data_IF_199983139579
#
_entry.id   IF_199983139579
#
_cell.length_a   1.000
_cell.length_b   1.000
_cell.length_c   1.000
_cell.angle_alpha   90.00
_cell.angle_beta   90.00
_cell.angle_gamma   90.00
#
_symmetry.space_group_name_H-M   'P 1'
#
loop_
_entity.id
_entity.type
_entity.pdbx_description
1 polymer ?
#
# COMPACT_ATOMS: atom_id res chain seq x y z
N UNK A 1 19.02 17.47 -3.17
CA UNK A 1 18.66 17.50 -4.63
C UNK A 1 18.23 16.43 -5.40
N UNK A 2 20.12 15.25 -5.60
CA UNK A 2 19.92 14.09 -6.38
C UNK A 2 18.71 13.06 -5.83
N UNK A 3 18.52 12.81 -4.11
CA UNK A 3 17.75 11.89 -3.70
C UNK A 3 16.55 11.79 -3.84
N UNK A 4 16.03 13.52 -3.37
CA UNK A 4 14.51 13.45 -3.80
C UNK A 4 14.29 13.35 -5.41
N UNK A 5 14.77 13.63 -6.06
CA UNK A 5 14.64 12.67 -7.79
C UNK A 5 14.66 11.42 -7.77
N UNK A 6 15.54 11.04 -6.90
CA UNK A 6 15.50 9.25 -6.74
C UNK A 6 14.22 8.35 -6.56
N UNK A 7 13.84 9.11 -5.29
CA UNK A 7 12.79 8.73 -4.82
C UNK A 7 11.15 9.11 -5.80
N UNK A 8 11.40 10.07 -5.93
CA UNK A 8 10.19 10.67 -6.98
C UNK A 8 10.21 9.76 -8.13
N UNK A 9 11.15 9.27 -8.75
CA UNK A 9 11.14 8.42 -9.60
C UNK A 9 10.51 7.00 -9.35
N UNK A 10 11.15 6.59 -8.42
CA UNK A 10 11.22 5.10 -7.93
C UNK A 10 9.76 4.96 -7.42
N UNK A 11 9.00 6.22 -6.96
CA UNK A 11 7.32 6.03 -6.81
C UNK A 11 6.57 6.16 -8.66
N UNK A 12 7.27 7.17 -9.35
CA UNK A 12 6.69 6.79 -10.70
C UNK A 12 7.19 5.61 -11.39
N UNK A 13 8.11 5.13 -11.17
CA UNK A 13 7.72 3.66 -12.15
C UNK A 13 7.32 2.64 -10.97
N UNK A 14 7.20 2.10 -9.84
CA UNK A 14 6.36 1.50 -9.07
C UNK A 14 4.67 1.87 -9.72
N UNK A 15 4.25 2.90 -9.69
CA UNK A 15 2.77 3.46 -10.38
C UNK A 15 2.71 3.07 -11.72
N UNK A 16 3.49 2.90 -13.10
CA UNK A 16 3.73 2.37 -14.23
C UNK A 16 3.68 1.33 -14.27
N UNK A 17 4.70 0.39 -13.28
CA UNK A 17 4.55 -1.24 -13.15
C UNK A 17 3.27 -1.65 -12.85
N UNK A 18 2.27 -1.17 -12.05
CA UNK A 18 0.65 -1.74 -11.33
C UNK A 18 -0.28 -1.40 -12.57
N UNK A 19 0.41 0.10 -13.19
CA UNK A 19 -0.85 0.11 -14.07
C UNK A 19 -0.53 -0.70 -15.59
N UNK A 20 0.74 -1.37 -16.21
CA UNK A 20 0.94 -2.47 -17.02
C UNK A 20 0.25 -3.61 -16.67
N UNK A 21 0.85 -3.57 -15.22
CA UNK A 21 0.31 -4.96 -14.96
C UNK A 21 -1.05 -5.40 -14.65
N UNK A 22 -2.11 -3.93 -13.83
CA UNK A 22 -3.48 -4.57 -14.06
C UNK A 22 -3.81 -4.36 -16.03
N UNK A 23 -3.43 -3.75 -16.52
CA UNK A 23 -3.78 -3.91 -18.40
C UNK A 23 -3.57 -5.27 -18.37
N UNK A 24 -1.88 -5.90 -18.21
CA UNK A 24 -2.12 -7.22 -18.58
C UNK A 24 -2.94 -7.88 -18.26
N UNK A 25 -3.13 -8.05 -17.07
CA UNK A 25 -4.38 -8.67 -15.85
C UNK A 25 -5.60 -8.66 -16.78
N UNK A 26 -6.26 -7.74 -16.98
CA UNK A 26 -7.40 -7.39 -17.83
C UNK A 26 -7.43 -8.51 -19.30
N UNK A 27 -6.43 -8.06 -19.86
CA UNK A 27 -6.09 -8.80 -21.05
C UNK A 27 -6.40 -10.34 -21.19
N UNK A 28 -5.55 -10.39 -19.94
CA UNK A 28 -5.14 -12.14 -19.88
C UNK A 28 -6.39 -12.81 -19.62
N UNK A 29 -7.04 -12.33 -18.50
CA UNK A 29 -8.44 -13.27 -18.05
C UNK A 29 -9.85 -12.69 -18.98
N UNK A 30 -9.82 -12.40 -19.88
CA UNK A 30 -10.98 -11.70 -20.39
C UNK A 30 -11.17 -11.76 -22.14
N UNK A 31 -9.77 -12.12 -22.61
CA UNK A 31 -9.51 -11.68 -23.84
C UNK A 31 -9.88 -10.54 -24.88
N UNK A 32 -10.87 -9.49 -24.03
CA UNK A 32 -11.55 -8.42 -24.52
C UNK A 32 -11.56 -7.73 -23.62
N UNK A 33 -11.89 -6.34 -23.90
CA UNK A 33 -11.64 -5.43 -22.75
C UNK A 33 -13.21 -5.16 -22.60
N UNK A 34 -13.84 -5.82 -21.46
CA UNK A 34 -15.24 -5.89 -20.75
C UNK A 34 -15.37 -4.07 -20.78
N UNK A 35 -15.63 -2.93 -20.82
CA UNK A 35 -15.14 -1.98 -21.04
C UNK A 35 -16.46 -1.61 -19.64
N UNK A 36 -17.32 -1.90 -19.57
CA UNK A 36 -18.36 -2.01 -18.23
C UNK A 36 -17.70 -2.34 -17.17
N UNK A 37 -16.95 -3.42 -16.65
CA UNK A 37 -16.71 -3.76 -15.07
C UNK A 37 -15.79 -2.85 -14.88
N UNK A 38 -14.26 -2.45 -15.85
CA UNK A 38 -13.67 -1.45 -15.54
C UNK A 38 -14.05 -0.19 -15.39
N UNK A 39 -15.11 0.24 -15.64
CA UNK A 39 -16.18 1.54 -15.58
C UNK A 39 -16.32 1.25 -14.01
N UNK A 40 -16.88 -0.14 -13.52
CA UNK A 40 -17.38 0.31 -11.80
C UNK A 40 -16.40 0.54 -11.61
N UNK A 41 -15.29 -0.59 -11.50
CA UNK A 41 -13.91 -0.33 -10.88
C UNK A 41 -13.28 0.56 -10.41
N UNK A 42 -12.92 1.59 -12.02
CA UNK A 42 -12.93 3.19 -11.84
C UNK A 42 -13.55 4.10 -10.61
N UNK A 43 -14.70 3.66 -11.22
CA UNK A 43 -15.81 4.29 -9.81
C UNK A 43 -15.59 4.00 -8.67
N UNK A 44 -15.49 2.84 -7.94
CA UNK A 44 -15.51 2.27 -6.78
C UNK A 44 -13.90 2.61 -6.54
N UNK A 45 -13.50 2.90 -6.98
CA UNK A 45 -11.62 3.25 -6.62
C UNK A 45 -11.64 4.76 -6.48
N UNK A 46 -12.73 5.74 -7.23
CA UNK A 46 -12.59 6.87 -6.91
C UNK A 46 -13.27 7.26 -5.81
N UNK A 47 -14.60 6.65 -5.82
CA UNK A 47 -15.66 6.46 -4.51
C UNK A 47 -14.50 6.10 -3.20
N UNK A 48 -14.08 5.10 -3.09
CA UNK A 48 -12.83 4.57 -2.00
C UNK A 48 -11.88 5.79 -1.71
N UNK A 49 -11.23 6.72 -2.81
CA UNK A 49 -10.37 7.40 -2.65
C UNK A 49 -11.42 9.14 -2.12
N UNK A 50 -12.37 9.57 -2.10
CA UNK A 50 -13.45 10.17 -2.09
C UNK A 50 -13.51 10.16 -0.71
N UNK A 51 -13.85 8.76 -0.29
CA UNK A 51 -14.30 8.58 1.01
C UNK A 51 -13.07 8.43 2.27
N UNK A 52 -12.13 7.97 1.63
CA UNK A 52 -10.70 7.61 2.55
C UNK A 52 -10.27 9.25 2.68
N UNK A 53 -10.27 10.02 1.60
CA UNK A 53 -10.05 11.50 2.23
C UNK A 53 -10.78 12.39 3.01
N UNK A 54 -11.91 12.14 2.84
CA UNK A 54 -13.07 12.68 3.26
C UNK A 54 -12.99 12.74 4.92
N UNK A 55 -14.24 11.10 4.75
CA UNK A 55 -14.05 10.59 6.41
C UNK A 55 -13.16 9.47 6.57
N UNK A 56 -12.75 9.13 5.85
CA UNK A 56 -11.44 7.88 6.64
C UNK A 56 -10.25 8.74 7.43
N UNK A 57 -10.10 10.22 6.92
CA UNK A 57 -9.04 10.58 7.33
C UNK A 57 -9.32 10.84 8.50
N UNK A 58 -10.88 11.78 8.68
CA UNK A 58 -10.54 11.60 10.02
C UNK A 58 -11.43 10.81 10.90
N UNK A 59 -11.59 9.60 10.77
CA UNK A 59 -11.97 8.14 11.36
C UNK A 59 -10.40 8.00 11.97
N UNK A 60 -8.99 7.94 10.76
CA UNK A 60 -7.63 7.44 11.31
C UNK A 60 -7.00 8.58 12.31
N UNK A 61 -7.35 10.01 12.06
CA UNK A 61 -6.81 10.38 13.08
C UNK A 61 -7.53 10.47 14.32
N UNK A 62 -9.16 10.15 14.50
CA UNK A 62 -9.76 9.84 15.71
C UNK A 62 -9.13 8.46 16.37
N UNK A 63 -8.85 7.48 15.20
CA UNK A 63 -8.41 6.01 16.04
C UNK A 63 -6.93 6.36 16.69
N UNK A 64 -5.47 7.07 15.79
CA UNK A 64 -4.66 7.31 16.35
C UNK A 64 -4.96 8.45 17.90
N UNK A 65 -5.55 9.15 17.26
CA UNK A 65 -5.66 10.36 18.88
C UNK A 65 -6.24 9.06 20.16
N UNK A 66 -7.43 8.90 19.97
CA UNK A 66 -7.58 7.64 20.79
C UNK A 66 -6.74 6.77 21.53
N UNK A 67 -5.95 6.32 20.59
CA UNK A 67 -4.80 5.42 21.16
C UNK A 67 -3.80 5.97 22.07
N UNK A 68 -3.64 6.91 21.24
CA UNK A 68 -2.49 7.87 22.47
C UNK A 68 -2.52 8.18 23.42
N UNK A 69 -4.19 9.38 23.63
CA UNK A 69 -4.47 9.33 24.43
C UNK A 69 -5.21 8.33 25.89
N UNK A 70 -5.64 7.06 25.27
CA UNK A 70 -6.10 5.99 26.09
C UNK A 70 -5.15 5.22 26.44
N UNK A 71 -4.06 5.00 25.82
CA UNK A 71 -3.16 3.80 25.94
C UNK A 71 -1.86 4.75 26.34
N UNK A 72 -1.89 5.75 25.91
CA UNK A 72 -0.49 6.72 26.63
C UNK A 72 0.98 5.77 25.74
N UNK A 73 0.49 4.98 25.21
CA UNK A 73 1.99 3.93 24.71
C UNK A 73 2.03 4.16 22.93
N UNK A 74 3.38 4.69 22.80
CA UNK A 74 3.65 4.64 21.78
C UNK A 74 3.36 3.42 20.11
N UNK A 75 3.54 2.30 21.21
CA UNK A 75 3.35 0.59 20.56
C UNK A 75 2.11 0.61 20.27
N UNK A 76 0.78 1.06 20.90
CA UNK A 76 -0.58 0.64 20.55
C UNK A 76 -0.70 1.91 19.82
N UNK A 77 -0.05 3.31 19.43
CA UNK A 77 -0.60 3.99 18.07
C UNK A 77 0.78 3.09 16.98
N UNK A 78 1.63 2.70 16.73
CA UNK A 78 1.76 1.93 15.71
C UNK A 78 0.80 0.56 15.39
N UNK A 79 0.33 -0.25 16.31
CA UNK A 79 -0.37 -1.39 16.23
C UNK A 79 -1.62 -0.97 15.85
N UNK A 80 -2.25 0.19 15.58
CA UNK A 80 -3.22 0.91 15.39
C UNK A 80 -3.15 1.55 13.76
N UNK A 81 -2.44 1.81 13.68
CA UNK A 81 -1.46 2.11 12.43
C UNK A 81 -1.48 1.19 11.16
N UNK A 82 -0.73 -0.12 12.02
CA UNK A 82 -0.53 -1.11 11.20
C UNK A 82 -2.58 -1.78 11.11
N UNK A 83 -2.90 -1.92 11.80
CA UNK A 83 -4.67 -2.26 11.40
C UNK A 83 -5.00 -1.59 10.62
N UNK A 84 -5.06 -0.20 10.39
CA UNK A 84 -5.30 0.51 9.58
C UNK A 84 -4.90 0.64 8.04
N UNK A 85 -3.79 0.53 8.19
CA UNK A 85 -3.29 -0.16 6.88
C UNK A 85 -3.99 -1.25 6.19
N UNK A 86 -3.78 -2.62 7.00
CA UNK A 86 -4.04 -3.63 6.72
C UNK A 86 -5.90 -3.81 6.74
N UNK A 87 -6.75 -2.91 7.16
CA UNK A 87 -7.92 -2.88 7.14
C UNK A 87 -8.10 -2.39 5.48
N UNK A 88 -7.41 -0.56 5.22
CA UNK A 88 -7.62 -0.29 4.03
C UNK A 88 -6.93 -1.04 3.20
N UNK A 89 -6.25 -1.96 2.92
CA UNK A 89 -5.58 -3.00 2.10
C UNK A 89 -6.92 -3.89 1.83
N UNK A 90 -7.51 -4.50 2.62
CA UNK A 90 -8.57 -5.37 2.56
C UNK A 90 -9.80 -4.71 2.12
N UNK A 91 -10.24 -3.48 2.56
CA UNK A 91 -10.98 -2.82 1.34
C UNK A 91 -11.36 -3.01 0.19
N UNK A 92 -9.19 -2.15 -0.18
CA UNK A 92 -8.88 -2.11 -1.87
C UNK A 92 -9.05 -3.74 -2.42
N UNK A 93 -8.38 -4.64 -1.73
CA UNK A 93 -8.54 -6.14 -2.44
C UNK A 93 -10.39 -6.51 -2.42
N UNK A 94 -11.22 -6.03 -1.70
CA UNK A 94 -12.64 -6.52 -2.00
C UNK A 94 -13.25 -6.08 -3.36
N UNK A 95 -12.83 -4.80 -3.39
CA UNK A 95 -13.20 -3.60 -4.38
C UNK A 95 -12.61 -4.21 -5.68
N UNK A 96 -11.53 -5.42 -5.95
CA UNK A 96 -11.00 -6.05 -6.65
C UNK A 96 -9.47 -5.74 -7.19
N UNK A 97 -8.85 -4.68 -6.56
CA UNK A 97 -7.97 -3.74 -6.68
C UNK A 97 -6.70 -4.41 -6.10
N UNK A 98 -5.46 -4.00 -6.35
CA UNK A 98 -4.13 -4.14 -5.54
C UNK A 98 -4.36 -3.87 -4.29
N UNK A 99 -4.06 -4.59 -2.90
CA UNK A 99 -4.15 -4.36 -1.83
C UNK A 99 -3.00 -3.38 -1.36
N UNK A 100 -1.81 -2.66 -2.28
CA UNK A 100 -0.98 -1.95 -1.92
C UNK A 100 -1.86 -0.40 -2.09
N UNK A 101 -2.79 -0.30 -3.37
CA UNK A 101 -3.52 0.66 -3.05
C UNK A 101 -4.28 1.06 -1.62
N UNK A 102 -4.69 0.69 -1.34
CA UNK A 102 -5.34 0.65 0.41
C UNK A 102 -4.45 1.08 1.61
N UNK A 103 -3.06 0.35 0.90
CA UNK A 103 -1.96 0.35 2.32
C UNK A 103 -0.98 1.81 2.11
N UNK A 104 -0.92 1.85 0.49
CA UNK A 104 -0.68 3.55 0.13
C UNK A 104 -1.39 4.76 0.88
N UNK A 105 -2.74 4.93 0.41
CA UNK A 105 -4.02 6.01 1.12
C UNK A 105 -3.59 5.53 2.26
N UNK A 106 -3.52 4.30 3.22
CA UNK A 106 -3.60 4.91 4.69
C UNK A 106 -1.97 5.48 5.19
N UNK A 107 -1.05 5.37 4.58
CA UNK A 107 0.20 5.54 4.40
C UNK A 107 0.38 7.09 4.89
N UNK A 108 -0.36 7.70 3.53
CA UNK A 108 -0.55 9.23 3.23
C UNK A 108 -1.34 9.79 4.40
N UNK A 109 -2.46 9.14 4.82
CA UNK A 109 -3.44 9.90 5.77
C UNK A 109 -2.64 9.34 7.27
N UNK A 110 -1.94 8.59 7.25
CA UNK A 110 -1.12 8.45 8.80
C UNK A 110 -0.19 9.67 8.73
N UNK A 111 0.47 9.89 7.44
CA UNK A 111 1.90 10.71 7.53
C UNK A 111 1.00 12.14 7.83
N UNK A 112 0.04 12.76 7.45
CA UNK A 112 -0.95 13.67 7.78
C UNK A 112 -0.98 13.61 9.25
N UNK A 113 -1.02 12.95 10.41
CA UNK A 113 -1.82 13.10 12.02
C UNK A 113 -0.46 13.46 12.26
N UNK A 114 -1.15 14.81 13.09
CA UNK A 114 0.23 15.27 14.01
C UNK A 114 0.84 15.14 15.43
N UNK A 115 -0.06 13.69 15.62
CA UNK A 115 0.50 12.91 16.78
C UNK A 115 1.66 11.69 15.95
N UNK A 116 1.55 11.69 14.89
CA UNK A 116 3.32 10.83 14.54
C UNK A 116 4.33 11.83 14.90
N UNK A 117 4.79 10.70 15.68
CA UNK A 117 6.07 11.94 15.82
C UNK A 117 7.36 10.77 15.68
N UNK A 118 8.90 11.91 15.53
CA UNK A 118 9.77 11.07 15.09
C UNK A 118 9.86 9.64 16.05
N UNK A 119 9.10 9.40 17.31
CA UNK A 119 9.69 8.07 17.89
C UNK A 119 8.47 7.12 17.07
N UNK A 120 7.54 7.70 16.97
CA UNK A 120 6.34 6.58 16.44
C UNK A 120 6.78 6.25 15.28
N UNK A 121 7.25 7.26 13.81
CA UNK A 121 8.02 6.32 13.00
C UNK A 121 9.26 5.85 12.99
N UNK A 122 9.99 6.11 13.33
CA UNK A 122 11.38 4.95 14.43
C UNK A 122 10.57 4.13 14.63
N UNK A 123 10.02 3.40 15.03
CA UNK A 123 9.36 2.07 15.78
C UNK A 123 8.47 1.53 14.94
N UNK A 124 8.07 2.40 13.70
CA UNK A 124 7.22 1.86 12.57
C UNK A 124 8.50 1.28 11.62
N UNK A 125 9.34 2.20 11.64
CA UNK A 125 10.71 1.83 10.71
C UNK A 125 11.35 0.79 11.10
N UNK A 126 11.62 0.76 12.55
CA UNK A 126 12.12 -0.88 13.34
C UNK A 126 11.09 -1.99 12.97
N UNK A 127 9.74 -1.97 12.79
CA UNK A 127 9.17 -3.09 12.28
C UNK A 127 9.39 -2.93 11.07
N UNK A 128 9.35 -2.12 10.06
CA UNK A 128 9.23 -2.21 8.21
C UNK A 128 10.35 -3.27 8.49
N UNK A 129 11.64 -2.88 8.82
CA UNK A 129 13.03 -3.37 8.69
C UNK A 129 13.15 -4.80 9.50
N UNK A 130 13.33 -5.18 11.04
CA UNK A 130 13.17 -6.07 10.88
C UNK A 130 12.40 -7.27 10.98
N UNK A 131 10.90 -7.07 10.39
CA UNK A 131 9.83 -8.10 9.73
C UNK A 131 9.80 -7.69 8.79
N UNK A 132 9.10 -7.09 8.07
CA UNK A 132 8.08 -6.93 6.46
C UNK A 132 9.55 -7.17 5.89
N UNK A 133 10.60 -6.23 5.84
CA UNK A 133 11.92 -6.18 4.49
C UNK A 133 12.24 -7.77 4.23
N UNK A 134 12.56 -7.94 5.59
CA UNK A 134 13.09 -9.84 5.30
C UNK A 134 12.28 -10.69 4.80
N UNK A 135 10.39 -10.66 4.91
CA UNK A 135 10.02 -11.51 4.50
C UNK A 135 9.79 -11.06 2.74
N UNK A 136 9.84 -9.81 2.67
CA UNK A 136 9.66 -9.28 1.21
C UNK A 136 10.71 -9.81 0.63
N UNK A 137 11.69 -9.64 0.89
CA UNK A 137 13.07 -10.20 -0.34
C UNK A 137 13.11 -11.73 0.23
N UNK A 138 12.88 -12.77 1.26
CA UNK A 138 12.77 -14.18 1.20
C UNK A 138 11.97 -14.46 -0.22
N UNK A 139 10.33 -14.10 -0.17
CA UNK A 139 9.35 -14.03 -0.63
C UNK A 139 9.96 -13.76 -2.49
N UNK A 140 10.55 -12.69 -2.60
CA UNK A 140 10.74 -12.07 -4.15
C UNK A 140 12.42 -13.59 -4.37
N UNK A 141 12.96 -13.62 -3.52
CA UNK A 141 14.19 -14.55 -3.48
C UNK A 141 12.95 -16.13 -4.33
N UNK A 142 12.69 -16.34 -3.52
CA UNK A 142 11.46 -17.34 -3.53
C UNK A 142 11.37 -18.09 -4.86
N UNK A 143 10.41 -16.33 -5.44
CA UNK A 143 9.75 -16.61 -6.33
C UNK A 143 10.92 -16.42 -7.84
N UNK A 144 11.96 -16.27 -7.33
CA UNK A 144 12.87 -16.05 -8.89
C UNK A 144 13.10 -17.40 -9.43
N UNK A 145 12.59 -17.50 -10.66
CA UNK A 145 12.71 -18.89 -11.41
C UNK A 145 14.59 -18.69 -11.90
N UNK A 146 15.18 -19.46 -11.26
CA UNK A 146 16.67 -19.78 -11.63
C UNK A 146 17.00 -20.30 -12.78
N UNK A 147 15.98 -21.27 -12.98
CA UNK A 147 16.25 -22.11 -14.11
C UNK A 147 16.28 -21.21 -15.59
N UNK A 148 15.87 -20.14 -15.48
CA UNK A 148 16.36 -19.44 -16.90
C UNK A 148 17.42 -19.04 -17.30
N UNK A 149 18.13 -18.64 -15.70
CA UNK A 149 19.73 -19.05 -16.22
C UNK A 149 20.47 -19.94 -16.30
N UNK A 150 20.46 -21.18 -16.30
CA UNK A 150 20.66 -22.82 -16.84
C UNK A 150 20.13 -23.26 -18.12
N UNK A 151 19.46 -22.21 -18.65
CA UNK A 151 18.85 -22.85 -20.19
C UNK A 151 19.87 -21.79 -20.72
N UNK A 152 21.32 -21.67 -21.38
CA UNK A 152 22.09 -21.23 -22.91
C UNK A 152 21.13 -20.99 -23.82
N UNK A 153 19.78 -21.27 -24.01
CA UNK A 153 19.27 -21.35 -25.73
C UNK A 153 18.00 -20.20 -25.70
N UNK A 154 17.62 -19.55 -24.62
CA UNK A 154 16.61 -18.46 -24.94
C UNK A 154 17.11 -17.18 -25.04
#
# INVERSE_FOLDING_TARGET
>A
RVLFRSVSSAIIEDTIGWLIIAVTFGIATNGSLQVLPLIITVVEVALFMVFSFTIGRRLVFTLIRWSNDSFRSEYAVVTVIIIIMGVMALITNLIGVHTVLGAFVAGILVGESPILSDHIEGQLRGVITALFMPVFFGMAGLSANLTVLADPTL
#
